data_IF_080380946520
#
_entry.id   IF_080380946520
#
_cell.length_a   1.000
_cell.length_b   1.000
_cell.length_c   1.000
_cell.angle_alpha   90.00
_cell.angle_beta   90.00
_cell.angle_gamma   90.00
#
_symmetry.space_group_name_H-M   'P 1'
#
loop_
_entity.id
_entity.type
_entity.pdbx_description
1 polymer ?
#
# COMPACT_ATOMS: atom_id res chain seq x y z
N UNK A 1 -1.24 -3.92 -15.51
CA UNK A 1 -0.71 -2.86 -15.99
C UNK A 1 0.58 -2.60 -15.13
N UNK A 2 1.55 -1.62 -15.29
CA UNK A 2 2.65 -1.53 -14.85
C UNK A 2 2.26 -0.38 -14.43
N UNK A 3 1.55 -0.19 -12.89
CA UNK A 3 1.03 1.01 -12.85
C UNK A 3 2.05 1.73 -12.44
N UNK A 4 2.58 3.35 -12.84
CA UNK A 4 3.50 3.89 -12.02
C UNK A 4 3.58 4.09 -10.51
N UNK A 5 2.76 4.18 -9.86
CA UNK A 5 2.56 3.81 -8.53
C UNK A 5 3.03 2.62 -7.74
N UNK A 6 2.45 1.56 -8.44
CA UNK A 6 3.43 0.22 -7.94
C UNK A 6 4.89 0.49 -8.40
N UNK A 7 5.28 1.01 -8.91
CA UNK A 7 6.88 1.05 -9.15
C UNK A 7 7.52 1.75 -8.39
N UNK A 8 7.54 3.01 -8.00
CA UNK A 8 7.28 4.15 -6.87
C UNK A 8 7.54 3.50 -6.11
N UNK A 9 6.36 2.78 -5.29
CA UNK A 9 5.72 1.91 -3.86
C UNK A 9 7.15 1.11 -3.74
N UNK A 10 7.48 0.28 -4.42
CA UNK A 10 8.81 -0.51 -4.53
C UNK A 10 9.46 -0.25 -4.13
N UNK A 11 10.10 0.86 -5.26
CA UNK A 11 11.00 1.98 -4.60
C UNK A 11 11.28 2.17 -3.79
N UNK A 12 10.26 2.65 -2.57
CA UNK A 12 10.19 2.98 -1.37
C UNK A 12 10.47 1.75 -0.17
N UNK A 13 9.79 1.08 -0.14
CA UNK A 13 9.32 0.15 0.26
C UNK A 13 10.45 -1.32 0.42
N UNK A 14 11.21 -1.24 -0.86
CA UNK A 14 12.18 -2.14 -0.68
C UNK A 14 11.36 -3.71 -0.37
N UNK A 15 9.86 -3.99 -1.15
CA UNK A 15 9.14 -4.94 -1.00
C UNK A 15 9.34 -5.90 -1.88
N UNK A 16 8.89 -7.85 -1.87
CA UNK A 16 9.08 -8.57 -3.05
C UNK A 16 7.37 -8.24 -3.44
N UNK A 17 7.36 -8.68 -4.82
CA UNK A 17 5.92 -9.03 -4.93
C UNK A 17 5.40 -10.35 -5.32
N UNK A 18 4.05 -10.63 -5.56
CA UNK A 18 4.10 -11.73 -5.31
C UNK A 18 2.60 -12.14 -5.50
N UNK A 19 2.04 -13.58 -5.91
CA UNK A 19 0.96 -14.01 -6.05
C UNK A 19 0.17 -14.15 -4.51
N UNK A 20 -0.74 -13.51 -4.27
CA UNK A 20 -1.08 -13.46 -2.60
C UNK A 20 -2.57 -14.50 -2.62
N UNK A 21 -3.31 -15.50 -2.45
CA UNK A 21 -4.84 -15.74 -1.70
C UNK A 21 -5.34 -14.57 -0.54
N UNK A 22 -6.32 -14.72 -0.41
CA UNK A 22 -7.05 -14.13 0.27
C UNK A 22 -6.63 -14.01 2.24
N UNK A 23 -6.10 -15.85 2.28
CA UNK A 23 -5.69 -15.76 3.89
C UNK A 23 -4.48 -15.14 3.85
N UNK A 24 -3.60 -14.79 2.88
CA UNK A 24 -2.16 -14.32 3.17
C UNK A 24 -2.55 -12.57 3.65
N UNK A 25 -3.51 -11.90 3.51
CA UNK A 25 -3.84 -10.54 3.77
C UNK A 25 -4.31 -10.91 5.30
N UNK A 26 -4.84 -11.77 6.09
CA UNK A 26 -5.07 -11.62 7.29
C UNK A 26 -4.08 -11.27 8.18
N UNK A 27 -4.49 -10.42 9.38
CA UNK A 27 -3.79 -10.03 10.24
C UNK A 27 -2.62 -8.85 9.67
N UNK A 28 -3.40 -8.26 8.49
CA UNK A 28 -1.74 -7.77 7.94
C UNK A 28 -2.39 -6.27 7.73
N UNK A 29 -1.94 -5.15 8.01
CA UNK A 29 -2.48 -4.05 7.34
C UNK A 29 -2.67 -3.67 5.84
N UNK A 30 -3.33 -2.89 5.42
CA UNK A 30 -3.29 -2.95 4.02
C UNK A 30 -3.33 -1.55 3.73
N UNK A 31 -3.02 -1.34 2.46
CA UNK A 31 -2.85 0.18 1.60
C UNK A 31 -3.07 -0.28 -0.22
N UNK A 32 -3.71 1.21 -0.58
CA UNK A 32 -3.95 0.70 -1.92
C UNK A 32 -2.75 1.92 -2.68
N UNK A 33 -2.18 1.77 -3.98
CA UNK A 33 -1.52 2.45 -4.75
C UNK A 33 -2.48 2.83 -5.95
N UNK A 34 -2.25 4.33 -6.03
CA UNK A 34 -2.84 4.77 -7.16
C UNK A 34 -1.80 5.65 -7.64
N UNK A 35 -1.96 6.34 -9.35
CA UNK A 35 -1.22 7.28 -9.68
C UNK A 35 -1.76 8.76 -9.53
N UNK A 36 -3.31 9.02 -8.85
CA UNK A 36 -4.18 9.95 -8.62
C UNK A 36 -3.76 10.71 -6.96
N UNK A 37 -4.12 9.42 -5.98
CA UNK A 37 -4.24 9.99 -5.09
C UNK A 37 -2.61 9.49 -4.12
N UNK A 38 -1.88 8.32 -5.39
CA UNK A 38 -0.63 8.10 -4.66
C UNK A 38 -1.06 6.85 -3.28
N UNK A 39 -0.56 6.46 -2.28
CA UNK A 39 -0.56 5.34 -1.20
C UNK A 39 -2.11 5.75 -0.33
N UNK A 40 -2.53 4.93 -0.32
CA UNK A 40 -4.18 4.94 0.55
C UNK A 40 -3.87 3.91 1.53
N UNK A 41 -3.93 4.02 2.82
CA UNK A 41 -3.85 3.18 3.78
C UNK A 41 -5.30 2.61 3.95
N UNK A 42 -5.75 1.07 3.41
CA UNK A 42 -7.34 0.95 3.78
C UNK A 42 -7.19 0.38 5.31
N UNK A 43 -8.62 0.99 5.64
CA UNK A 43 -9.00 1.00 6.95
C UNK A 43 -10.06 -0.43 7.08
N UNK A 44 -10.38 -0.97 6.10
CA UNK A 44 -11.72 -2.20 6.43
C UNK A 44 -11.23 -3.42 5.18
N UNK A 45 -11.10 -4.10 4.93
CA UNK A 45 -11.81 -5.42 3.72
C UNK A 45 -12.49 -6.18 4.09
N UNK A 46 -13.85 -6.27 3.23
CA UNK A 46 -15.14 -6.83 3.19
C UNK A 46 -15.82 -6.10 4.21
N UNK A 47 -15.89 -5.25 4.94
CA UNK A 47 -16.69 -4.72 6.44
C UNK A 47 -15.99 -5.24 7.10
N UNK A 48 -14.51 -5.76 7.58
CA UNK A 48 -13.76 -6.22 8.47
C UNK A 48 -12.84 -4.96 8.66
N UNK A 49 -12.35 -4.61 9.74
CA UNK A 49 -11.25 -3.60 10.11
C UNK A 49 -9.81 -4.64 9.87
N UNK A 50 -9.16 -3.67 9.32
CA UNK A 50 -8.02 -4.54 9.33
C UNK A 50 -6.64 -3.41 10.28
N UNK A 51 -5.60 -4.17 10.85
CA UNK A 51 -4.68 -3.42 11.92
C UNK A 51 -3.88 -2.60 10.94
N UNK A 52 -3.77 -1.33 11.64
CA UNK A 52 -2.85 -0.01 11.06
C UNK A 52 -1.67 -0.09 11.48
N UNK A 53 -0.76 0.12 10.51
CA UNK A 53 0.26 0.74 10.33
C UNK A 53 0.90 1.94 10.08
N UNK A 54 1.47 2.71 11.17
CA UNK A 54 1.97 3.96 10.80
C UNK A 54 2.73 4.13 9.66
N UNK A 55 3.81 2.52 9.34
CA UNK A 55 4.52 2.58 7.81
C UNK A 55 3.80 3.16 6.31
N UNK A 56 2.25 2.81 6.42
CA UNK A 56 1.59 3.24 5.61
C UNK A 56 1.25 4.67 5.47
N UNK A 57 1.51 5.54 6.51
CA UNK A 57 1.36 6.88 6.05
C UNK A 57 2.78 7.41 5.79
N UNK A 58 3.39 6.81 6.71
CA UNK A 58 4.88 7.15 6.48
C UNK A 58 5.20 7.44 4.74
N UNK A 59 5.10 6.04 3.85
CA UNK A 59 4.72 5.97 2.85
C UNK A 59 3.75 6.59 1.61
N UNK A 60 2.86 7.07 2.41
CA UNK A 60 2.37 8.02 1.71
C UNK A 60 2.64 9.41 1.71
N UNK A 61 3.11 10.00 2.46
CA UNK A 61 3.66 11.42 2.82
C UNK A 61 5.25 11.51 1.97
N UNK A 62 5.65 10.34 1.82
CA UNK A 62 6.87 10.04 0.47
C UNK A 62 7.30 9.58 -0.40
N UNK A 63 5.67 9.40 -1.05
CA UNK A 63 5.22 9.02 -2.21
C UNK A 63 5.23 9.46 -2.98
N UNK A 64 5.09 11.04 -2.95
CA UNK A 64 5.30 12.36 -4.22
C UNK A 64 6.57 12.90 -3.25
N UNK A 65 7.34 13.24 -4.67
CA UNK A 65 8.81 14.56 -4.45
C UNK A 65 8.13 15.42 -3.64
N UNK A 66 8.64 16.28 -3.00
CA UNK A 66 9.06 17.53 -2.84
C UNK A 66 8.98 18.70 -3.96
N UNK A 67 7.84 19.37 -4.30
CA UNK A 67 7.96 20.14 -5.48
C UNK A 67 8.75 21.04 -5.64
#
# INVERSE_FOLDING_TARGET
>A
LPGIGRGRLLELARGAEGRHGRSALEGKSLLLVNAVRGVVPIASLDGQAVPRDPRAGTLAERFWPAG
#
